data_IF_455646477718
#
_entry.id   IF_455646477718
#
_cell.length_a   1.000
_cell.length_b   1.000
_cell.length_c   1.000
_cell.angle_alpha   90.00
_cell.angle_beta   90.00
_cell.angle_gamma   90.00
#
_symmetry.space_group_name_H-M   'P 1'
#
loop_
_entity.id
_entity.type
_entity.pdbx_description
1 polymer ?
#
# COMPACT_ATOMS: atom_id res chain seq x y z
N UNK A 1 2.69 3.51 -20.89
CA UNK A 1 2.38 3.18 -19.65
C UNK A 1 0.93 4.06 -19.26
N UNK A 2 0.18 2.83 -18.84
CA UNK A 2 -1.61 3.14 -19.08
C UNK A 2 -2.02 3.37 -17.48
N UNK A 3 -1.55 4.53 -16.80
CA UNK A 3 -2.38 5.00 -15.52
C UNK A 3 -3.72 4.16 -15.66
N UNK A 4 -4.34 3.42 -15.05
CA UNK A 4 -6.10 3.40 -14.86
C UNK A 4 -6.28 4.89 -13.72
N UNK A 5 -6.71 5.47 -14.20
CA UNK A 5 -7.97 6.72 -13.89
C UNK A 5 -8.39 6.26 -12.55
N UNK A 6 -8.07 4.96 -11.73
CA UNK A 6 -8.85 4.17 -10.46
C UNK A 6 -8.27 5.59 -9.53
N UNK A 7 -9.41 6.26 -9.01
CA UNK A 7 -9.35 7.60 -7.83
C UNK A 7 -8.38 6.68 -6.61
N UNK A 8 -7.48 7.09 -6.85
CA UNK A 8 -6.11 6.42 -5.64
C UNK A 8 -6.78 7.09 -3.98
N UNK A 9 -6.96 6.08 -3.03
CA UNK A 9 -7.60 6.66 -1.79
C UNK A 9 -6.56 7.04 -0.70
N UNK A 10 -7.31 8.31 -0.50
CA UNK A 10 -6.37 9.41 0.66
C UNK A 10 -5.29 8.89 1.29
N UNK A 11 -3.81 9.93 1.12
CA UNK A 11 -2.82 9.35 2.40
C UNK A 11 -4.05 9.36 3.46
N UNK A 12 -3.72 8.76 4.60
CA UNK A 12 -4.27 8.53 6.03
C UNK A 12 -5.57 7.26 5.60
N UNK A 13 -5.77 6.60 4.53
CA UNK A 13 -7.16 5.88 4.56
C UNK A 13 -6.73 4.45 4.92
N UNK A 14 -7.93 3.81 5.77
CA UNK A 14 -7.32 2.81 6.34
C UNK A 14 -8.29 1.90 5.48
N UNK A 15 -7.46 0.81 5.39
CA UNK A 15 -8.08 -0.35 4.26
C UNK A 15 -7.70 -1.61 4.96
N UNK A 16 -8.12 -2.25 4.58
CA UNK A 16 -8.24 -4.02 4.83
C UNK A 16 -7.51 -4.85 3.58
N UNK A 17 -7.10 -5.52 3.66
CA UNK A 17 -6.69 -5.91 2.50
C UNK A 17 -7.62 -7.32 1.89
N UNK A 18 -7.96 -8.43 0.96
CA UNK A 18 -8.63 -9.55 1.13
C UNK A 18 -8.56 -10.43 1.65
N UNK A 19 -6.89 -10.49 1.35
CA UNK A 19 -6.03 -11.45 2.73
C UNK A 19 -6.02 -11.26 4.35
N UNK A 20 -6.10 -10.44 4.57
CA UNK A 20 -5.66 -10.00 5.60
C UNK A 20 -6.69 -9.82 6.64
N UNK A 21 -6.84 -10.26 8.16
CA UNK A 21 -7.44 -9.73 9.25
C UNK A 21 -7.16 -8.19 9.68
N UNK A 22 -5.87 -7.88 9.71
CA UNK A 22 -5.48 -6.44 9.78
C UNK A 22 -5.20 -5.09 8.81
N UNK A 23 -6.17 -4.31 9.90
CA UNK A 23 -6.00 -3.01 9.16
C UNK A 23 -4.89 -2.35 8.55
N UNK A 24 -4.78 -1.64 7.76
CA UNK A 24 -3.61 -1.01 7.46
C UNK A 24 -3.73 0.52 7.15
N UNK A 25 -2.69 1.21 7.37
CA UNK A 25 -2.59 2.51 6.79
C UNK A 25 -2.42 3.34 5.50
N UNK A 26 -2.74 3.73 4.59
CA UNK A 26 -1.80 4.14 3.42
C UNK A 26 -1.15 5.78 3.78
N UNK A 27 0.08 5.56 3.51
CA UNK A 27 0.82 6.12 3.87
C UNK A 27 1.65 7.11 3.04
N UNK A 28 2.03 6.30 1.84
CA UNK A 28 2.76 6.65 0.41
C UNK A 28 1.50 6.06 -0.44
N UNK A 29 1.83 6.51 -1.89
CA UNK A 29 1.21 5.88 -3.25
C UNK A 29 2.54 5.84 -4.13
N UNK A 30 2.09 5.33 -5.49
CA UNK A 30 3.01 5.06 -6.09
C UNK A 30 4.25 4.80 -6.20
N UNK A 31 4.40 4.05 -4.98
CA UNK A 31 5.71 3.10 -4.44
C UNK A 31 6.49 2.54 -5.69
N UNK A 32 7.45 3.29 -5.79
CA UNK A 32 8.50 2.41 -6.96
C UNK A 32 9.47 1.22 -5.82
N UNK A 33 9.35 -0.08 -5.99
CA UNK A 33 10.57 -1.04 -4.99
C UNK A 33 11.56 -1.18 -6.40
N UNK A 34 12.62 -0.75 -5.69
CA UNK A 34 14.13 -1.39 -6.51
C UNK A 34 14.52 -2.47 -5.67
N UNK A 35 13.76 -3.31 -6.50
CA UNK A 35 14.32 -4.78 -5.74
C UNK A 35 15.29 -5.52 -7.03
N UNK A 36 15.47 -6.58 -7.43
CA UNK A 36 15.95 -6.61 -8.44
C UNK A 36 15.53 -6.34 -10.26
N UNK A 37 14.43 -5.88 -10.28
CA UNK A 37 13.30 -5.17 -10.80
C UNK A 37 12.77 -4.18 -10.60
N UNK A 38 12.35 -3.62 -11.18
CA UNK A 38 11.72 -2.03 -10.46
C UNK A 38 10.21 -2.19 -10.79
N UNK A 39 9.61 -2.39 -9.73
CA UNK A 39 8.24 -2.98 -10.23
C UNK A 39 7.37 -1.41 -8.91
N UNK A 40 6.42 -1.24 -9.53
CA UNK A 40 5.33 -0.47 -9.49
C UNK A 40 4.46 -1.00 -8.41
N UNK A 41 4.04 -0.24 -7.32
CA UNK A 41 2.78 -0.18 -6.64
C UNK A 41 2.19 0.59 -6.35
N UNK A 42 0.63 0.56 -6.44
CA UNK A 42 -0.10 1.72 -6.34
C UNK A 42 -0.07 2.57 -4.91
N UNK A 43 0.09 1.61 -3.71
CA UNK A 43 0.07 1.79 -2.22
C UNK A 43 1.14 1.28 -1.26
N UNK A 44 1.70 2.09 -0.54
CA UNK A 44 2.48 1.65 0.66
C UNK A 44 1.78 2.05 2.04
N UNK A 45 1.91 0.78 2.34
CA UNK A 45 1.10 1.10 4.21
C UNK A 45 1.91 0.58 5.63
N UNK A 46 1.49 0.93 6.59
CA UNK A 46 1.85 -0.05 8.08
C UNK A 46 0.60 -0.43 8.46
N UNK A 47 0.49 -1.43 9.42
CA UNK A 47 -0.34 -1.88 10.42
C UNK A 47 -0.80 -0.33 11.32
N UNK A 48 -2.26 -0.09 11.50
CA UNK A 48 -3.34 1.02 11.58
C UNK A 48 -2.63 1.44 13.24
N UNK A 49 -2.61 -0.33 14.46
CA UNK A 49 -2.08 0.03 15.56
C UNK A 49 -0.81 0.38 15.83
N UNK A 50 -0.03 -0.23 15.39
CA UNK A 50 1.55 -0.44 15.46
C UNK A 50 2.49 1.06 14.74
N UNK A 51 1.42 1.30 13.75
CA UNK A 51 2.40 2.36 12.70
C UNK A 51 3.49 1.58 12.36
N UNK A 52 4.37 2.98 11.65
CA UNK A 52 6.05 2.78 11.17
C UNK A 52 7.18 2.65 12.10
N UNK A 53 7.20 1.02 12.59
CA UNK A 53 8.20 0.58 13.40
C UNK A 53 9.27 0.25 12.52
N UNK A 54 9.33 -0.49 11.49
CA UNK A 54 10.38 -0.78 10.68
C UNK A 54 10.27 -0.98 9.37
N UNK A 55 11.08 -0.71 8.32
CA UNK A 55 10.72 -0.70 6.79
C UNK A 55 10.49 -2.17 6.37
N UNK A 56 11.09 -2.65 7.62
CA UNK A 56 10.56 -4.65 6.88
C UNK A 56 8.77 -4.52 7.38
N UNK A 57 8.24 -3.94 8.04
CA UNK A 57 6.57 -4.06 8.19
C UNK A 57 5.95 -3.21 7.52
N UNK A 58 6.15 -2.38 6.46
CA UNK A 58 6.10 -1.54 5.30
C UNK A 58 5.09 -2.71 3.94
N UNK A 59 4.40 -2.44 3.83
CA UNK A 59 3.18 -3.32 2.90
C UNK A 59 3.24 -2.37 1.76
N UNK A 60 3.43 -2.96 0.45
CA UNK A 60 3.29 -2.24 -0.97
C UNK A 60 2.22 -3.40 -1.41
N UNK A 61 1.16 -3.02 -1.79
CA UNK A 61 -0.05 -3.58 -2.53
C UNK A 61 -0.96 -2.62 -3.52
N UNK A 62 -1.48 -3.33 -4.48
CA UNK A 62 -1.77 -2.89 -5.49
C UNK A 62 -3.32 -2.68 -5.01
N UNK A 63 -4.59 -1.63 -5.78
CA UNK A 63 -5.44 -1.07 -5.30
C UNK A 63 -6.74 -2.56 -5.37
N UNK A 64 -6.52 -3.51 -6.67
CA UNK A 64 -6.99 -4.90 -6.69
C UNK A 64 -7.19 -5.70 -5.39
N UNK A 65 -6.40 -5.42 -4.42
CA UNK A 65 -6.27 -6.19 -2.89
C UNK A 65 -6.96 -5.34 -2.10
N UNK A 66 -7.42 -4.38 -1.74
CA UNK A 66 -8.15 -3.81 -1.39
C UNK A 66 -9.89 -4.66 -0.94
N UNK A 67 -10.17 -4.68 0.52
CA UNK A 67 -12.35 -4.93 0.50
C UNK A 67 -12.60 -3.89 0.68
#
# INVERSE_FOLDING_TARGET
MQFSTERLLQRGSIVLLKEETEKIVIYGRKQMLMIEEAVMYDYIGCFYLEGHMNPDYAFVFNCRYIR
#
